data_IF_212391512866
#
_entry.id   IF_212391512866
#
_cell.length_a   1.000
_cell.length_b   1.000
_cell.length_c   1.000
_cell.angle_alpha   90.00
_cell.angle_beta   90.00
_cell.angle_gamma   90.00
#
_symmetry.space_group_name_H-M   'P 1'
#
loop_
_entity.id
_entity.type
_entity.pdbx_description
1 polymer ?
#
# COMPACT_ATOMS: atom_id res chain seq x y z
N UNK A 1 -63.59 -46.08 22.03
CA UNK A 1 -63.61 -45.43 21.64
C UNK A 1 -61.69 -45.29 21.35
N UNK A 2 -61.14 -45.38 20.27
CA UNK A 2 -61.27 -44.93 18.86
C UNK A 2 -60.91 -43.35 19.37
N UNK A 3 -59.92 -42.76 18.69
CA UNK A 3 -59.14 -41.76 18.06
C UNK A 3 -59.74 -40.58 17.99
N UNK A 4 -58.25 -39.32 18.30
CA UNK A 4 -57.42 -39.20 17.39
C UNK A 4 -56.64 -38.44 17.41
N UNK A 5 -55.46 -38.02 17.19
CA UNK A 5 -54.27 -37.32 17.01
C UNK A 5 -54.43 -35.71 16.26
N UNK A 6 -54.36 -34.79 17.08
CA UNK A 6 -53.90 -33.42 16.29
C UNK A 6 -52.51 -32.89 15.87
N UNK A 7 -51.89 -32.96 14.67
CA UNK A 7 -50.73 -32.80 13.96
C UNK A 7 -50.83 -31.12 14.68
N UNK A 8 -49.34 -30.14 14.56
CA UNK A 8 -49.43 -29.07 14.54
C UNK A 8 -49.63 -27.78 13.89
N UNK A 9 -50.60 -26.55 14.27
CA UNK A 9 -50.27 -26.24 12.71
C UNK A 9 -49.07 -25.31 12.83
N UNK A 10 -48.70 -25.50 11.32
CA UNK A 10 -47.62 -25.04 10.89
C UNK A 10 -47.41 -23.26 9.96
N UNK A 11 -46.08 -22.79 10.07
CA UNK A 11 -45.80 -21.19 9.71
C UNK A 11 -46.97 -20.22 9.99
N UNK A 12 -46.29 -19.36 10.35
CA UNK A 12 -46.38 -17.48 9.84
C UNK A 12 -45.02 -17.17 10.67
N UNK A 13 -44.16 -16.54 9.86
CA UNK A 13 -42.76 -16.51 10.37
C UNK A 13 -42.83 -14.87 11.57
N UNK A 14 -42.13 -15.43 12.07
CA UNK A 14 -41.50 -13.92 12.98
C UNK A 14 -40.06 -14.15 13.20
N UNK A 15 -39.25 -13.80 12.13
CA UNK A 15 -38.31 -13.15 11.87
C UNK A 15 -37.94 -12.11 13.03
N UNK A 16 -37.63 -12.20 14.23
CA UNK A 16 -36.96 -11.28 15.09
C UNK A 16 -35.90 -10.89 14.22
N UNK A 17 -36.39 -9.49 13.50
CA UNK A 17 -35.57 -8.60 13.07
C UNK A 17 -34.52 -8.15 14.58
N UNK A 18 -33.70 -8.55 14.27
CA UNK A 18 -32.38 -8.36 15.42
C UNK A 18 -31.80 -6.96 14.26
N UNK A 19 -32.57 -5.71 14.32
CA UNK A 19 -32.02 -4.27 14.25
C UNK A 19 -30.56 -4.55 15.14
N UNK A 20 -29.57 -4.81 14.23
CA UNK A 20 -28.09 -4.45 14.17
C UNK A 20 -28.24 -2.97 13.85
N UNK A 21 -28.24 -2.32 14.74
CA UNK A 21 -27.61 -0.80 14.29
C UNK A 21 -26.31 -0.58 13.80
N UNK A 22 -26.26 -0.60 12.40
CA UNK A 22 -24.73 -0.39 12.12
C UNK A 22 -24.83 0.87 12.21
N UNK A 23 -24.00 1.09 13.47
CA UNK A 23 -23.36 2.24 13.88
C UNK A 23 -22.17 2.61 12.68
N UNK A 24 -22.18 3.57 11.91
CA UNK A 24 -21.50 3.92 11.03
C UNK A 24 -20.40 4.23 11.74
N UNK A 25 -19.36 3.56 11.55
CA UNK A 25 -17.88 3.74 12.21
C UNK A 25 -17.04 4.93 11.43
N UNK A 26 -18.07 6.08 11.42
CA UNK A 26 -17.90 7.04 10.99
C UNK A 26 -16.64 7.79 12.54
N UNK A 27 -15.54 6.65 13.22
CA UNK A 27 -14.87 6.98 13.80
C UNK A 27 -13.57 8.15 13.37
N UNK A 28 -12.69 8.88 14.34
CA UNK A 28 -11.53 9.69 13.32
C UNK A 28 -10.43 9.06 12.66
N UNK A 29 -11.08 9.35 11.56
CA UNK A 29 -9.80 9.28 10.21
C UNK A 29 -8.45 9.69 11.22
N UNK A 30 -7.65 9.09 11.85
CA UNK A 30 -6.52 9.72 12.63
C UNK A 30 -5.43 10.05 11.27
N UNK A 31 -5.49 11.23 11.17
CA UNK A 31 -4.39 12.18 10.68
C UNK A 31 -2.87 12.30 11.46
N UNK A 32 -2.52 10.65 11.09
CA UNK A 32 -0.89 10.70 11.62
C UNK A 32 0.23 11.20 10.76
N UNK A 33 -0.32 12.06 9.54
CA UNK A 33 0.41 13.16 8.89
C UNK A 33 0.16 14.57 9.45
N UNK A 34 0.87 14.76 10.45
CA UNK A 34 0.98 16.61 10.36
C UNK A 34 -0.36 17.42 9.85
N UNK A 35 -1.57 17.71 10.36
CA UNK A 35 -1.80 18.50 10.02
C UNK A 35 -0.84 19.79 10.47
N UNK A 36 -0.26 20.61 9.37
CA UNK A 36 -0.33 21.87 8.81
C UNK A 36 -1.11 22.43 8.57
N UNK A 37 -2.13 23.05 9.59
CA UNK A 37 -2.83 24.48 9.77
C UNK A 37 -2.06 25.44 9.94
N UNK A 38 -2.35 26.39 8.62
CA UNK A 38 -1.97 27.51 8.60
C UNK A 38 -1.99 27.91 10.25
N UNK A 39 -0.75 28.23 10.85
CA UNK A 39 -0.42 28.76 12.07
C UNK A 39 -0.09 27.76 13.46
N UNK A 40 0.10 26.69 13.38
CA UNK A 40 -0.09 25.95 14.42
C UNK A 40 1.38 25.31 14.55
N UNK A 41 2.64 26.01 15.13
CA UNK A 41 3.97 25.80 15.58
C UNK A 41 3.64 24.73 16.49
N UNK A 42 4.14 23.16 16.09
CA UNK A 42 4.50 22.02 17.40
C UNK A 42 5.99 22.07 17.06
N UNK A 43 6.77 22.54 18.29
CA UNK A 43 8.41 22.36 18.36
C UNK A 43 8.23 21.11 19.55
N UNK A 44 9.32 20.67 18.19
CA UNK A 44 10.17 19.28 19.22
C UNK A 44 11.10 19.24 18.40
N UNK A 45 11.98 19.76 19.86
CA UNK A 45 13.68 19.69 19.86
C UNK A 45 14.43 18.81 19.34
N UNK A 46 14.02 18.90 18.03
CA UNK A 46 15.30 18.13 16.85
C UNK A 46 15.25 19.01 15.58
N UNK A 47 16.45 18.88 14.97
CA UNK A 47 16.36 19.75 13.68
C UNK A 47 15.03 19.55 12.69
N UNK A 48 13.96 20.25 13.15
CA UNK A 48 13.09 20.22 11.82
C UNK A 48 14.01 20.63 10.68
N UNK A 49 14.17 19.56 9.48
CA UNK A 49 14.43 19.35 8.64
C UNK A 49 13.59 20.70 7.27
N UNK A 50 13.63 20.93 6.21
CA UNK A 50 13.14 21.98 5.04
C UNK A 50 11.63 21.13 4.79
N UNK A 51 11.12 22.30 5.09
CA UNK A 51 9.27 21.85 4.35
C UNK A 51 9.33 22.46 2.81
N UNK A 52 9.12 21.97 2.01
CA UNK A 52 8.96 21.70 0.16
C UNK A 52 7.56 21.77 -0.15
N UNK A 53 6.74 22.60 -1.04
CA UNK A 53 5.68 22.88 -0.88
C UNK A 53 5.92 22.53 -2.30
N UNK A 54 5.23 21.65 -3.33
CA UNK A 54 4.78 21.27 -4.34
C UNK A 54 3.62 21.43 -4.79
N UNK A 55 3.58 21.88 -6.42
CA UNK A 55 2.11 22.39 -6.57
C UNK A 55 2.43 22.12 -8.27
N UNK A 56 1.71 21.03 -9.07
CA UNK A 56 1.90 20.29 -10.56
C UNK A 56 1.50 21.93 -11.53
N UNK A 57 0.18 22.30 -10.49
CA UNK A 57 -0.70 23.38 -11.31
C UNK A 57 0.27 24.94 -11.78
N UNK A 58 0.69 25.35 -10.46
CA UNK A 58 0.71 26.70 -9.98
C UNK A 58 2.57 27.15 -9.62
N UNK A 59 3.08 25.87 -9.53
CA UNK A 59 4.83 26.24 -9.18
C UNK A 59 5.81 26.20 -9.83
N UNK A 60 6.96 26.98 -9.93
CA UNK A 60 7.69 27.59 -10.67
C UNK A 60 9.54 26.59 -9.95
N UNK A 61 10.21 26.06 -10.55
CA UNK A 61 11.26 24.89 -10.24
C UNK A 61 12.32 26.29 -9.88
N UNK A 62 12.43 27.64 -10.66
CA UNK A 62 13.22 28.61 -9.74
C UNK A 62 12.80 29.22 -8.99
N UNK A 63 11.86 28.60 -8.04
CA UNK A 63 11.71 29.23 -6.39
C UNK A 63 12.27 28.63 -5.50
N UNK A 64 11.89 29.30 -4.51
CA UNK A 64 12.74 28.16 -2.97
C UNK A 64 11.44 27.20 -2.48
N UNK A 65 10.22 27.02 -3.13
CA UNK A 65 9.08 25.99 -2.65
C UNK A 65 8.86 26.09 -1.20
N UNK A 66 9.62 27.35 -0.21
CA UNK A 66 9.04 26.81 1.28
C UNK A 66 7.90 27.51 1.47
N UNK A 67 6.66 27.90 0.48
CA UNK A 67 5.88 28.40 1.26
C UNK A 67 4.51 28.00 0.13
N UNK A 68 3.39 28.04 0.01
CA UNK A 68 2.47 27.42 -1.59
C UNK A 68 1.86 29.14 -2.19
N UNK A 69 2.75 30.24 -1.71
CA UNK A 69 2.69 31.58 -2.43
C UNK A 69 4.01 31.13 -3.32
N UNK A 70 4.77 30.78 -3.23
CA UNK A 70 6.23 30.45 -3.75
C UNK A 70 6.35 28.60 -4.06
N UNK A 71 5.54 27.88 -4.65
CA UNK A 71 5.58 26.44 -4.41
C UNK A 71 6.54 26.11 -5.74
N UNK A 72 7.01 24.76 -5.60
CA UNK A 72 8.04 24.37 -6.64
C UNK A 72 7.27 23.70 -7.76
N UNK A 73 7.47 23.55 -9.09
CA UNK A 73 6.63 23.24 -9.73
C UNK A 73 6.67 21.16 -9.77
N UNK A 74 8.40 20.91 -9.71
CA UNK A 74 8.26 19.39 -9.65
C UNK A 74 8.56 19.04 -8.44
N UNK A 75 8.03 17.85 -8.07
CA UNK A 75 8.76 17.01 -7.06
C UNK A 75 10.44 16.67 -6.83
N UNK A 76 10.97 16.06 -8.11
CA UNK A 76 12.27 16.39 -8.76
C UNK A 76 13.26 17.21 -8.09
N UNK A 77 12.16 18.91 -7.88
CA UNK A 77 13.45 19.72 -7.91
C UNK A 77 13.12 19.65 -6.52
N UNK A 78 12.36 19.62 -5.48
CA UNK A 78 12.20 19.79 -4.22
C UNK A 78 13.31 18.48 -3.45
N UNK A 79 13.49 17.08 -3.89
CA UNK A 79 14.36 16.30 -3.93
C UNK A 79 15.67 16.92 -4.10
N UNK A 80 16.00 17.49 -5.42
CA UNK A 80 17.30 18.07 -5.30
C UNK A 80 17.34 19.03 -3.61
N UNK A 81 16.69 19.72 -3.55
CA UNK A 81 16.91 20.90 -2.24
C UNK A 81 16.96 20.54 -1.08
N UNK A 82 16.20 19.03 -0.89
CA UNK A 82 16.71 18.48 0.35
C UNK A 82 17.70 18.38 1.08
N UNK A 83 17.81 18.35 2.00
CA UNK A 83 19.31 17.62 2.42
C UNK A 83 19.50 16.17 3.28
N UNK A 84 20.70 15.65 2.60
CA UNK A 84 20.59 14.13 3.38
C UNK A 84 20.02 14.30 4.83
N UNK A 85 19.82 13.21 5.16
CA UNK A 85 19.60 12.93 7.07
C UNK A 85 18.67 14.18 7.50
N UNK A 86 18.22 15.18 7.07
CA UNK A 86 17.58 16.28 7.72
C UNK A 86 16.29 15.39 7.30
N UNK A 87 15.29 15.58 8.63
CA UNK A 87 13.69 15.19 8.26
C UNK A 87 12.97 16.33 7.55
N UNK A 88 13.23 16.49 6.32
CA UNK A 88 12.66 17.05 5.50
C UNK A 88 11.30 16.54 4.78
N UNK A 89 10.54 17.13 4.75
CA UNK A 89 8.84 17.30 4.41
C UNK A 89 8.65 17.67 2.96
N UNK A 90 8.24 17.28 1.98
CA UNK A 90 8.17 17.77 0.52
C UNK A 90 6.26 17.22 0.66
N UNK A 91 5.54 18.63 0.12
CA UNK A 91 4.07 18.48 0.85
C UNK A 91 3.61 18.72 -0.97
N UNK A 92 3.39 17.64 -1.64
CA UNK A 92 2.48 18.38 -3.04
C UNK A 92 1.21 18.22 -3.35
N UNK A 93 0.68 18.93 -4.09
CA UNK A 93 -0.73 18.94 -4.84
C UNK A 93 -0.75 18.93 -6.27
N UNK A 94 -1.89 18.13 -6.74
CA UNK A 94 -2.50 18.49 -8.10
C UNK A 94 -1.78 17.05 -8.87
N UNK A 95 -1.41 16.76 -10.15
CA UNK A 95 -1.24 15.83 -10.97
C UNK A 95 0.15 16.06 -11.82
N UNK A 96 1.07 14.76 -10.73
CA UNK A 96 2.31 14.88 -11.80
C UNK A 96 2.51 14.34 -13.07
N UNK A 97 3.29 14.13 -13.96
CA UNK A 97 4.03 13.07 -14.95
C UNK A 97 5.36 13.49 -14.58
N UNK A 98 6.23 12.66 -13.83
CA UNK A 98 7.17 12.78 -13.72
C UNK A 98 7.55 11.49 -12.69
N UNK A 99 8.89 10.76 -12.52
CA UNK A 99 9.38 9.93 -11.80
C UNK A 99 9.96 9.82 -10.56
N UNK A 100 9.76 9.72 -9.67
CA UNK A 100 10.48 9.61 -8.40
C UNK A 100 11.67 8.74 -7.76
N UNK A 101 12.92 9.62 -8.04
CA UNK A 101 14.03 9.16 -7.41
C UNK A 101 14.48 9.37 -5.71
N UNK A 102 13.95 8.85 -4.79
CA UNK A 102 14.41 9.15 -3.59
C UNK A 102 15.78 7.99 -3.26
N UNK A 103 16.65 9.30 -3.23
CA UNK A 103 18.29 9.19 -2.84
C UNK A 103 18.79 9.31 -1.48
N UNK A 104 18.51 10.29 -1.00
CA UNK A 104 18.56 10.89 0.24
C UNK A 104 17.68 10.27 1.46
N UNK A 105 18.04 10.57 3.08
CA UNK A 105 17.71 9.41 3.60
C UNK A 105 16.66 10.71 4.58
N UNK A 106 15.81 10.24 5.58
CA UNK A 106 14.46 10.76 6.28
C UNK A 106 14.19 12.29 5.23
N UNK A 107 13.67 11.87 4.25
CA UNK A 107 13.02 12.37 3.20
C UNK A 107 11.38 11.65 3.13
N UNK A 108 10.19 12.97 3.78
CA UNK A 108 9.18 12.55 4.10
C UNK A 108 7.69 12.76 2.94
N UNK A 109 7.53 12.34 2.34
CA UNK A 109 6.77 12.26 0.93
C UNK A 109 5.23 12.22 0.91
N UNK A 110 4.63 13.76 1.26
CA UNK A 110 3.31 13.67 1.61
C UNK A 110 2.03 14.48 0.47
N UNK A 111 1.37 13.19 0.08
CA UNK A 111 0.40 14.20 -0.57
C UNK A 111 -0.83 14.87 -0.03
N UNK A 112 -1.13 15.77 -0.36
CA UNK A 112 -2.19 16.72 0.04
C UNK A 112 -3.65 16.97 -0.62
N UNK A 113 -4.59 16.58 -0.03
CA UNK A 113 -5.96 16.84 -0.70
C UNK A 113 -6.37 18.27 -1.00
N UNK A 114 -6.25 17.88 -2.42
CA UNK A 114 -6.78 19.48 -3.28
C UNK A 114 -7.83 19.94 -2.72
N UNK A 115 -7.68 20.82 -2.04
CA UNK A 115 -8.97 22.37 -1.54
C UNK A 115 -9.27 22.93 -3.17
N UNK A 116 -10.02 22.44 -3.96
CA UNK A 116 -10.73 22.79 -5.01
C UNK A 116 -11.76 22.27 -5.93
N UNK A 117 -12.74 21.63 -5.15
CA UNK A 117 -14.22 20.92 -5.46
C UNK A 117 -13.60 19.67 -6.32
N UNK A 118 -12.42 19.31 -6.74
CA UNK A 118 -12.91 17.56 -7.28
C UNK A 118 -11.42 17.15 -5.95
N UNK A 119 -12.26 15.95 -5.57
CA UNK A 119 -11.17 15.33 -4.88
C UNK A 119 -10.27 14.11 -5.04
N UNK A 120 -9.42 14.99 -5.72
CA UNK A 120 -8.14 14.01 -6.07
C UNK A 120 -7.07 14.14 -5.37
N UNK A 121 -6.63 12.75 -4.16
CA UNK A 121 -5.28 13.28 -3.63
C UNK A 121 -4.04 13.29 -4.70
N UNK A 122 -3.17 13.69 -4.30
CA UNK A 122 -2.06 14.41 -4.97
C UNK A 122 -1.57 13.03 -5.53
N UNK A 123 -1.05 13.01 -7.00
CA UNK A 123 -1.12 12.55 -8.12
C UNK A 123 0.48 12.17 -8.72
N UNK A 124 0.86 10.64 -8.82
CA UNK A 124 2.19 10.60 -9.18
C UNK A 124 1.81 9.90 -10.44
N UNK A 125 2.03 10.10 -12.25
CA UNK A 125 1.98 9.14 -12.89
C UNK A 125 3.14 8.80 -13.55
N UNK A 126 3.70 7.85 -13.59
CA UNK A 126 5.14 7.36 -14.06
C UNK A 126 5.05 8.12 -15.31
N UNK A 127 6.30 8.70 -15.41
CA UNK A 127 6.90 9.60 -16.48
C UNK A 127 7.62 8.70 -17.37
N UNK A 128 7.43 7.42 -17.90
CA UNK A 128 8.56 6.65 -18.83
C UNK A 128 9.81 5.79 -17.90
N UNK A 129 9.78 5.82 -16.76
CA UNK A 129 10.91 4.98 -16.17
C UNK A 129 10.53 3.77 -15.42
N UNK A 130 11.65 2.91 -15.32
CA UNK A 130 11.27 1.83 -14.55
C UNK A 130 10.32 1.78 -13.24
N UNK A 131 10.09 2.52 -12.83
CA UNK A 131 8.86 2.78 -11.31
C UNK A 131 8.55 4.35 -11.54
N UNK A 132 7.43 4.48 -10.72
CA UNK A 132 7.17 5.93 -10.60
C UNK A 132 7.90 6.34 -9.62
N UNK A 133 8.27 5.19 -8.17
CA UNK A 133 8.63 5.78 -6.87
C UNK A 133 9.61 4.87 -6.80
N UNK A 134 10.93 5.42 -7.08
CA UNK A 134 12.01 4.61 -6.90
C UNK A 134 12.51 4.84 -5.62
N UNK A 135 13.13 3.95 -4.56
CA UNK A 135 13.48 4.88 -3.22
C UNK A 135 14.99 3.97 -2.82
N UNK A 136 15.83 4.69 -2.64
CA UNK A 136 17.14 3.76 -2.42
C UNK A 136 17.79 4.43 -1.39
N UNK A 137 16.61 4.98 -0.27
CA UNK A 137 17.53 5.71 1.02
C UNK A 137 17.01 4.76 2.16
N UNK A 138 17.09 5.90 3.46
CA UNK A 138 16.57 5.11 4.97
C UNK A 138 15.59 6.38 5.34
N UNK A 139 14.85 5.56 6.02
CA UNK A 139 14.14 6.98 6.87
C UNK A 139 12.65 7.30 6.04
N UNK A 140 12.59 6.62 4.91
CA UNK A 140 11.86 7.55 4.14
C UNK A 140 10.29 7.38 4.44
N UNK A 141 9.41 8.16 4.23
CA UNK A 141 8.24 8.31 4.52
C UNK A 141 7.53 8.35 3.05
N UNK A 142 6.17 7.66 2.64
CA UNK A 142 5.55 7.86 1.35
C UNK A 142 4.22 7.91 2.25
N UNK A 143 3.44 8.90 1.54
CA UNK A 143 2.27 9.10 2.54
C UNK A 143 1.14 10.00 1.66
N UNK A 144 -0.44 9.55 1.88
CA UNK A 144 -1.59 10.39 1.79
C UNK A 144 -1.33 10.76 0.10
N UNK A 145 -0.99 9.82 -1.26
CA UNK A 145 -0.38 9.81 -2.40
C UNK A 145 -1.33 9.13 -2.88
N UNK A 146 -1.66 9.70 -4.34
CA UNK A 146 -1.48 8.04 -5.33
C UNK A 146 -0.89 8.17 -6.44
N UNK A 147 0.13 6.85 -6.20
CA UNK A 147 1.33 6.78 -7.22
C UNK A 147 0.72 5.32 -8.24
N UNK A 148 0.72 5.43 -9.66
CA UNK A 148 0.40 5.41 -10.50
C UNK A 148 1.65 4.29 -11.80
N UNK A 149 1.40 3.80 -11.96
CA UNK A 149 2.31 2.68 -12.39
C UNK A 149 2.21 2.97 -13.87
N UNK A 150 3.52 2.52 -14.89
CA UNK A 150 3.35 2.33 -15.73
C UNK A 150 2.95 1.13 -16.82
N UNK A 151 2.88 0.93 -17.94
CA UNK A 151 2.37 0.00 -19.24
C UNK A 151 3.65 -0.22 -19.72
N UNK A 152 4.54 -0.96 -20.28
CA UNK A 152 5.72 -0.72 -21.13
C UNK A 152 5.53 -2.48 -21.49
N UNK A 153 5.62 -3.05 -22.63
CA UNK A 153 5.42 -4.25 -22.98
C UNK A 153 6.95 -4.49 -22.77
N UNK A 154 6.79 -5.87 -22.01
CA UNK A 154 8.09 -6.88 -21.77
C UNK A 154 9.09 -6.06 -20.53
N UNK A 155 8.27 -5.52 -19.90
CA UNK A 155 9.06 -4.88 -18.80
C UNK A 155 7.92 -4.47 -17.26
N UNK A 156 8.11 -5.06 -16.11
CA UNK A 156 7.13 -5.20 -14.93
C UNK A 156 7.98 -4.07 -14.51
N UNK A 157 6.92 -2.45 -13.91
CA UNK A 157 7.76 -1.40 -13.79
C UNK A 157 6.58 -1.39 -12.22
N UNK A 158 6.96 -1.60 -11.33
CA UNK A 158 6.35 -1.24 -10.40
C UNK A 158 5.76 0.53 -10.06
N UNK A 159 4.45 0.47 -8.92
CA UNK A 159 4.12 1.75 -8.73
C UNK A 159 4.93 2.48 -7.88
N UNK A 160 5.46 1.74 -6.74
CA UNK A 160 6.50 1.72 -6.13
C UNK A 160 7.84 0.83 -5.79
N UNK A 161 9.25 1.08 -6.22
CA UNK A 161 9.88 0.43 -5.91
C UNK A 161 10.83 0.41 -4.77
N UNK A 162 11.09 0.04 -3.89
CA UNK A 162 12.02 0.30 -2.34
C UNK A 162 12.98 -0.65 -3.10
N UNK A 163 13.95 -0.35 -3.30
CA UNK A 163 15.34 -1.06 -4.17
C UNK A 163 16.55 -0.24 -3.16
N UNK A 164 17.57 -0.86 -1.70
CA UNK A 164 18.50 0.07 -1.41
C UNK A 164 19.54 -0.69 -1.82
N UNK A 165 20.09 -1.16 -2.86
CA UNK A 165 21.72 -1.34 -3.26
C UNK A 165 22.68 -1.44 -2.08
N UNK A 166 22.68 -2.43 -1.54
CA UNK A 166 24.00 -2.92 -0.36
C UNK A 166 23.66 -2.03 1.11
N UNK A 167 22.89 -0.96 1.10
CA UNK A 167 23.31 0.24 1.98
C UNK A 167 21.60 -0.05 3.04
N UNK A 168 20.86 -0.84 2.74
CA UNK A 168 19.64 -0.75 3.84
C UNK A 168 18.51 0.02 3.66
N UNK A 169 17.81 0.25 2.40
CA UNK A 169 16.55 0.71 2.21
C UNK A 169 16.03 0.63 3.46
N UNK A 170 15.04 1.89 3.81
CA UNK A 170 14.32 1.49 5.35
C UNK A 170 13.08 2.52 4.60
N UNK A 171 11.91 1.97 4.78
CA UNK A 171 10.43 2.48 3.62
C UNK A 171 8.93 2.72 4.69
N UNK A 172 8.54 3.48 4.95
CA UNK A 172 7.07 3.15 5.58
C UNK A 172 6.15 3.77 4.59
N UNK A 173 5.27 3.32 3.85
CA UNK A 173 4.24 3.32 2.52
C UNK A 173 3.05 3.51 3.25
N UNK A 174 2.50 4.63 3.47
CA UNK A 174 0.89 4.11 3.99
C UNK A 174 -0.12 5.70 3.60
N UNK A 175 -1.12 4.70 3.68
CA UNK A 175 -2.52 5.71 2.87
C UNK A 175 -2.55 6.04 1.48
N UNK A 176 -2.01 5.61 0.92
CA UNK A 176 -1.17 5.68 -0.40
C UNK A 176 -2.93 4.83 -1.75
N UNK A 177 -3.57 5.24 -2.33
CA UNK A 177 -3.50 5.08 -3.67
C UNK A 177 -2.93 4.26 -4.27
N UNK A 178 -2.67 2.74 -4.95
CA UNK A 178 -1.82 2.43 -5.83
C UNK A 178 -2.42 1.76 -6.64
N UNK A 179 -2.18 1.65 -7.81
CA UNK A 179 -2.99 1.50 -9.43
C UNK A 179 -2.03 1.59 -10.12
N UNK A 180 -3.14 1.43 -11.84
CA UNK A 180 -2.09 1.33 -13.03
C UNK A 180 -2.56 2.09 -14.24
N UNK A 181 -2.79 2.48 -14.81
CA UNK A 181 -2.73 3.71 -15.89
C UNK A 181 -3.77 2.82 -17.13
N UNK A 182 -3.93 1.41 -17.03
CA UNK A 182 -4.81 0.84 -17.88
C UNK A 182 -4.42 -0.36 -17.45
N UNK A 183 -5.99 -1.02 -16.69
CA UNK A 183 -6.07 -2.63 -16.47
C UNK A 183 -6.59 -3.21 -17.62
N UNK A 184 -5.42 -4.74 -17.71
CA UNK A 184 -5.21 -5.51 -18.84
C UNK A 184 -4.84 -6.58 -18.74
N UNK A 185 -5.94 -7.97 -19.04
CA UNK A 185 -5.72 -8.91 -18.47
C UNK A 185 -4.54 -10.00 -18.67
N UNK A 186 -3.73 -9.27 -19.35
CA UNK A 186 -2.17 -9.91 -20.35
C UNK A 186 -0.97 -9.13 -19.81
N UNK A 187 -1.23 -7.84 -19.02
CA UNK A 187 -0.15 -7.10 -18.75
C UNK A 187 0.33 -6.09 -17.74
N UNK A 188 -0.07 -7.18 -16.46
CA UNK A 188 -0.16 -6.41 -15.03
C UNK A 188 1.36 -5.96 -14.44
N UNK A 189 1.58 -4.54 -14.55
CA UNK A 189 2.42 -4.52 -13.39
C UNK A 189 2.29 -4.78 -11.63
N UNK A 190 3.45 -4.54 -11.12
CA UNK A 190 3.47 -4.90 -9.67
C UNK A 190 2.72 -3.57 -8.63
N UNK A 191 1.96 -3.59 -7.79
CA UNK A 191 1.80 -2.62 -7.10
C UNK A 191 3.19 -1.48 -6.19
N UNK A 192 3.55 -2.39 -5.66
CA UNK A 192 4.53 -1.83 -4.29
C UNK A 192 6.03 -3.75 -4.82
N UNK A 193 7.07 -3.34 -5.04
CA UNK A 193 7.97 -4.20 -5.17
C UNK A 193 9.32 -4.03 -3.95
N UNK A 194 9.74 -4.78 -3.72
CA UNK A 194 10.60 -4.81 -2.28
C UNK A 194 11.76 -5.76 -2.88
N UNK A 195 12.67 -5.13 -3.10
CA UNK A 195 14.25 -6.07 -3.82
C UNK A 195 15.20 -5.99 -2.59
N UNK A 196 15.10 -4.91 -2.30
CA UNK A 196 16.38 -5.21 -0.80
C UNK A 196 16.08 -4.19 0.25
N UNK A 197 16.78 -3.97 1.40
CA UNK A 197 16.37 -3.19 1.95
C UNK A 197 15.92 -3.98 3.71
N UNK A 198 15.24 -3.21 4.89
CA UNK A 198 15.45 -3.61 6.25
C UNK A 198 14.38 -2.67 6.68
N UNK A 199 13.39 -3.36 7.49
CA UNK A 199 12.60 -2.92 8.51
C UNK A 199 11.86 -2.07 7.49
N UNK A 200 11.09 -2.79 6.64
CA UNK A 200 9.99 -2.00 5.17
C UNK A 200 9.06 -1.84 5.73
N UNK A 201 7.79 -0.78 6.19
CA UNK A 201 6.51 -1.49 6.47
C UNK A 201 5.76 -1.24 5.11
N UNK A 202 4.66 -1.54 4.80
CA UNK A 202 3.62 -1.06 4.05
C UNK A 202 2.15 -1.38 4.58
N UNK A 203 1.28 -0.28 4.63
CA UNK A 203 0.00 -0.18 5.91
C UNK A 203 -0.84 0.82 5.32
N UNK A 204 -1.90 0.16 5.68
CA UNK A 204 -3.42 1.38 4.84
C UNK A 204 -3.21 1.65 3.92
N UNK A 205 -2.91 0.96 2.77
CA UNK A 205 -2.95 1.62 1.58
C UNK A 205 -4.02 0.61 0.81
N UNK A 206 -4.57 1.30 -0.22
CA UNK A 206 -5.65 0.79 -1.38
C UNK A 206 -5.08 0.36 -2.49
N UNK A 207 -4.43 -0.98 -2.96
CA UNK A 207 -3.35 -1.57 -3.85
C UNK A 207 -4.98 -2.14 -4.76
N UNK A 208 -4.18 -1.72 -5.89
CA UNK A 208 -5.75 -1.59 -7.16
C UNK A 208 -4.80 -2.30 -8.96
N UNK A 209 -6.09 -3.49 -9.01
CA UNK A 209 -5.43 -3.69 -10.32
C UNK A 209 -3.84 -3.65 -10.85
N UNK A 210 -3.61 -4.53 -10.18
CA UNK A 210 -1.64 -5.02 -10.00
C UNK A 210 -2.02 -6.00 -10.41
N UNK A 211 -0.63 -6.66 -11.08
CA UNK A 211 0.08 -8.01 -11.25
C UNK A 211 -0.08 -8.44 -9.78
N UNK A 212 0.63 -8.45 -9.11
CA UNK A 212 1.32 -8.44 -7.53
C UNK A 212 0.71 -6.84 -6.99
N UNK A 213 -0.40 -6.74 -6.18
CA UNK A 213 -0.08 -6.12 -5.38
C UNK A 213 0.82 -5.59 -4.27
N UNK A 214 1.30 -6.97 -3.64
CA UNK A 214 2.58 -6.79 -3.03
C UNK A 214 3.76 -7.66 -2.87
N UNK A 215 4.67 -7.40 -4.05
CA UNK A 215 6.17 -8.28 -4.29
C UNK A 215 6.83 -7.82 -3.42
N UNK A 216 7.05 -9.10 -2.72
CA UNK A 216 8.66 -9.35 -1.81
C UNK A 216 9.76 -10.15 -2.69
N UNK A 217 10.58 -9.35 -3.20
CA UNK A 217 11.79 -10.61 -3.96
C UNK A 217 13.03 -10.00 -3.30
N UNK A 218 13.44 -10.22 -2.06
CA UNK A 218 14.52 -9.73 -1.43
C UNK A 218 15.48 -10.45 -1.15
N UNK A 219 16.52 -10.78 -1.76
CA UNK A 219 17.51 -12.25 -1.51
C UNK A 219 18.24 -11.43 -1.03
N UNK A 220 18.95 -9.92 -0.65
CA UNK A 220 19.67 -8.93 -0.06
C UNK A 220 18.80 -8.24 1.00
N UNK A 221 18.84 -8.65 1.84
CA UNK A 221 19.00 -8.53 3.56
C UNK A 221 19.90 -8.13 4.52
N UNK A 222 20.45 -6.73 4.96
CA UNK A 222 20.90 -6.39 6.27
C UNK A 222 20.61 -6.49 7.78
N UNK A 223 19.20 -5.74 7.86
CA UNK A 223 18.38 -6.19 9.03
C UNK A 223 16.93 -6.54 8.34
N UNK A 224 16.26 -7.18 9.70
CA UNK A 224 14.98 -7.97 9.35
C UNK A 224 13.68 -7.52 9.72
N UNK A 225 12.86 -7.95 8.85
CA UNK A 225 11.64 -7.65 9.10
C UNK A 225 10.48 -6.43 8.42
N UNK A 226 10.04 -7.24 7.10
CA UNK A 226 9.34 -6.90 6.07
C UNK A 226 7.65 -6.96 6.94
N UNK A 227 6.95 -6.23 6.64
CA UNK A 227 5.55 -6.14 7.23
C UNK A 227 4.44 -5.38 6.59
N UNK A 228 3.41 -6.62 5.66
CA UNK A 228 2.88 -5.68 4.99
C UNK A 228 1.47 -5.97 5.72
N UNK A 229 0.96 -4.59 6.74
CA UNK A 229 -0.38 -5.21 6.82
C UNK A 229 -1.50 -4.22 7.08
N UNK A 230 -3.05 -4.35 7.58
CA UNK A 230 -4.08 -3.36 7.45
C UNK A 230 -4.23 -2.65 5.95
N UNK A 231 -3.87 -3.89 4.78
CA UNK A 231 -4.34 -3.03 3.61
C UNK A 231 -5.07 -3.59 2.66
N UNK A 232 -5.99 -3.22 1.89
CA UNK A 232 -6.93 -3.23 0.84
C UNK A 232 -5.97 -3.59 -0.44
N UNK A 233 -6.26 -4.75 -0.83
CA UNK A 233 -5.73 -5.01 -2.07
C UNK A 233 -6.86 -5.63 -2.92
N UNK A 234 -6.94 -5.15 -3.91
CA UNK A 234 -8.17 -5.62 -4.79
C UNK A 234 -7.54 -5.83 -6.49
N UNK A 235 -7.86 -6.50 -7.11
CA UNK A 235 -8.28 -7.04 -8.59
C UNK A 235 -6.84 -6.97 -9.01
N UNK A 236 -6.16 -7.80 -7.82
CA UNK A 236 -4.81 -8.38 -8.17
C UNK A 236 -4.62 -9.32 -8.74
N UNK A 237 -3.93 -9.77 -9.80
CA UNK A 237 -3.46 -11.22 -9.96
C UNK A 237 -3.18 -12.01 -8.56
N UNK A 238 -2.46 -11.51 -8.11
CA UNK A 238 -1.74 -11.77 -6.78
C UNK A 238 -1.94 -10.66 -5.82
N UNK A 239 -2.30 -10.60 -4.31
CA UNK A 239 -2.45 -9.75 -3.62
C UNK A 239 -1.10 -9.73 -2.91
N UNK A 240 -0.49 -10.44 -2.55
CA UNK A 240 0.91 -10.63 -1.86
C UNK A 240 1.56 -11.34 -2.11
N UNK A 241 2.86 -11.49 -2.83
CA UNK A 241 3.56 -12.55 -3.27
C UNK A 241 4.87 -12.76 -2.32
N UNK A 242 5.33 -13.68 -1.71
CA UNK A 242 6.70 -13.38 -1.33
C UNK A 242 7.83 -14.25 -2.36
N UNK A 243 8.67 -14.04 -2.02
CA UNK A 243 10.08 -15.06 -2.96
C UNK A 243 11.30 -14.42 -1.94
N UNK A 244 12.32 -15.09 -2.25
CA UNK A 244 14.16 -14.90 -1.91
C UNK A 244 13.99 -14.33 -0.48
N UNK A 245 13.13 -15.07 0.44
CA UNK A 245 12.85 -14.50 1.60
C UNK A 245 13.90 -14.80 2.96
N UNK A 246 15.05 -14.08 2.98
CA UNK A 246 16.10 -14.47 4.51
C UNK A 246 15.69 -14.18 5.42
N UNK A 247 15.96 -15.57 6.55
CA UNK A 247 15.64 -15.57 7.94
C UNK A 247 17.03 -15.50 8.74
N UNK A 248 16.83 -14.54 10.18
CA UNK A 248 17.79 -14.88 11.31
C UNK A 248 16.99 -16.15 11.85
N UNK A 249 17.64 -16.58 12.74
CA UNK A 249 17.05 -17.45 13.97
C UNK A 249 16.58 -16.53 14.76
N UNK A 250 15.14 -16.76 15.15
CA UNK A 250 14.28 -16.61 16.02
C UNK A 250 13.27 -15.02 15.76
N UNK A 251 13.45 -14.89 14.07
CA UNK A 251 12.72 -13.71 13.44
C UNK A 251 12.06 -14.46 12.10
N UNK A 252 11.15 -13.28 11.82
CA UNK A 252 10.21 -13.60 10.37
C UNK A 252 11.28 -13.10 9.60
N UNK A 253 10.99 -13.07 8.05
CA UNK A 253 11.83 -12.16 7.10
C UNK A 253 10.68 -11.17 6.61
N UNK A 254 9.45 -11.88 6.71
CA UNK A 254 8.21 -11.43 6.12
C UNK A 254 7.17 -11.52 7.28
N UNK A 255 6.34 -10.42 7.24
CA UNK A 255 5.11 -10.38 8.27
C UNK A 255 3.74 -9.99 7.54
N UNK A 256 2.58 -10.81 7.20
CA UNK A 256 1.52 -10.05 6.35
C UNK A 256 0.76 -10.25 7.13
N UNK A 257 -0.47 -9.54 7.62
CA UNK A 257 -1.18 -9.60 8.72
C UNK A 257 -2.13 -8.34 8.64
N UNK A 258 -3.38 -8.45 8.85
CA UNK A 258 -4.87 -8.10 8.91
C UNK A 258 -5.06 -7.15 8.16
N UNK A 259 -4.59 -7.73 6.59
CA UNK A 259 -4.95 -7.45 5.17
C UNK A 259 -6.33 -7.86 4.08
N UNK A 260 -6.84 -6.81 3.82
CA UNK A 260 -8.43 -7.78 3.02
C UNK A 260 -7.44 -7.48 1.67
N UNK A 261 -7.44 -8.82 0.97
CA UNK A 261 -7.23 -9.14 -0.09
C UNK A 261 -8.45 -9.74 -0.59
N UNK A 262 -8.87 -9.43 -1.74
CA UNK A 262 -10.22 -9.57 -3.04
C UNK A 262 -10.42 -9.17 -4.24
N UNK A 263 -11.11 -10.03 -4.64
CA UNK A 263 -11.19 -9.37 -6.50
C UNK A 263 -10.21 -10.13 -6.82
N UNK A 264 -10.23 -11.08 -7.27
CA UNK A 264 -9.46 -11.27 -8.75
C UNK A 264 -8.84 -10.43 -9.76
N UNK A 265 -7.58 -10.42 -9.98
CA UNK A 265 -7.50 -9.89 -11.49
C UNK A 265 -7.83 -10.54 -12.67
N UNK A 266 -7.74 -10.81 -13.40
CA UNK A 266 -8.08 -11.10 -14.94
C UNK A 266 -7.39 -12.35 -15.45
N UNK A 267 -6.53 -12.97 -14.75
CA UNK A 267 -5.58 -14.27 -15.52
C UNK A 267 -6.30 -15.71 -14.56
N UNK A 268 -5.85 -16.91 -14.80
CA UNK A 268 -6.18 -18.08 -15.32
C UNK A 268 -5.39 -18.51 -14.03
N UNK A 269 -4.77 -17.90 -13.14
CA UNK A 269 -4.13 -18.27 -12.05
C UNK A 269 -3.92 -17.13 -11.02
N UNK A 270 -4.73 -17.21 -9.98
CA UNK A 270 -5.10 -15.84 -9.54
C UNK A 270 -5.20 -16.56 -7.89
N UNK A 271 -4.06 -15.68 -7.01
CA UNK A 271 -3.46 -16.48 -5.66
C UNK A 271 -4.13 -15.12 -4.81
N UNK A 272 -4.25 -15.24 -3.67
CA UNK A 272 -3.92 -14.20 -2.31
C UNK A 272 -3.13 -14.06 -1.78
N UNK A 273 -2.36 -14.98 -1.60
CA UNK A 273 -1.03 -15.08 -0.77
C UNK A 273 -0.10 -15.98 -1.29
N UNK A 274 0.69 -15.97 -2.18
CA UNK A 274 1.73 -16.33 -2.80
C UNK A 274 3.10 -16.57 -2.08
N UNK A 275 3.94 -17.93 -1.57
CA UNK A 275 4.74 -17.84 -0.92
C UNK A 275 5.82 -19.18 -1.53
N UNK A 276 6.66 -18.59 -2.16
CA UNK A 276 7.31 -19.40 -2.90
C UNK A 276 8.18 -20.51 -1.97
N UNK A 277 8.81 -21.25 -2.77
CA UNK A 277 9.58 -22.65 -1.81
C UNK A 277 11.20 -21.58 -1.37
N UNK A 278 11.31 -20.74 -2.03
CA UNK A 278 12.36 -19.52 -1.47
C UNK A 278 12.05 -18.77 -0.68
N UNK A 279 11.12 -18.69 0.19
CA UNK A 279 10.60 -17.79 0.69
C UNK A 279 10.34 -18.36 2.25
N UNK A 280 10.92 -18.89 2.95
CA UNK A 280 11.20 -19.63 4.39
C UNK A 280 10.76 -18.44 5.11
N UNK A 281 9.83 -19.03 6.25
CA UNK A 281 10.24 -17.90 7.61
C UNK A 281 9.36 -16.61 7.26
N UNK A 282 8.55 -16.88 6.40
CA UNK A 282 6.81 -15.65 6.31
C UNK A 282 6.23 -16.19 7.55
N UNK A 283 5.34 -15.06 8.36
CA UNK A 283 4.61 -15.33 9.11
C UNK A 283 3.26 -14.65 8.66
N UNK A 284 1.85 -15.32 8.34
CA UNK A 284 0.48 -15.15 8.17
C UNK A 284 -1.00 -14.96 8.79
N UNK A 285 -0.61 -13.75 8.74
CA UNK A 285 -1.25 -13.62 10.26
C UNK A 285 -2.73 -12.90 10.11
N UNK A 286 -4.02 -13.44 10.45
CA UNK A 286 -5.35 -12.55 10.38
C UNK A 286 -5.84 -11.92 9.18
N UNK A 287 -5.55 -12.57 7.96
CA UNK A 287 -5.33 -11.99 7.12
C UNK A 287 -6.96 -12.34 6.56
N UNK A 288 -7.74 -11.48 5.76
CA UNK A 288 -9.29 -11.84 5.11
C UNK A 288 -8.83 -12.16 3.57
N UNK A 289 -9.04 -13.30 3.20
CA UNK A 289 -8.34 -13.37 1.58
C UNK A 289 -9.99 -14.13 0.80
N UNK A 290 -10.31 -13.20 -0.21
CA UNK A 290 -11.61 -14.05 -1.08
C UNK A 290 -11.58 -13.79 -2.62
N UNK A 291 -12.21 -14.83 -3.18
CA UNK A 291 -11.88 -14.64 -5.08
C UNK A 291 -10.80 -14.64 -5.44
N UNK A 292 -10.16 -15.65 -4.96
CA UNK A 292 -8.63 -16.34 -5.38
C UNK A 292 -9.26 -17.42 -5.97
N UNK A 293 -8.38 -17.90 -6.83
CA UNK A 293 -8.49 -19.70 -7.28
C UNK A 293 -8.03 -20.23 -6.17
N UNK A 294 -6.56 -19.80 -5.72
CA UNK A 294 -6.39 -20.28 -4.81
C UNK A 294 -5.85 -19.08 -3.24
N UNK A 295 -7.04 -19.11 -2.21
CA UNK A 295 -6.42 -17.85 -1.26
C UNK A 295 -5.01 -17.79 -0.73
N UNK A 296 -4.30 -18.84 -0.76
CA UNK A 296 -2.93 -19.31 -0.06
C UNK A 296 -2.24 -20.20 -0.56
N UNK A 297 -1.39 -19.84 -1.55
CA UNK A 297 0.04 -21.24 -2.08
C UNK A 297 0.68 -20.68 -0.78
N UNK A 298 1.11 -22.45 -0.16
CA UNK A 298 2.58 -21.92 1.12
C UNK A 298 3.46 -23.00 0.53
N UNK A 299 4.61 -22.96 -0.72
CA UNK A 299 5.45 -23.68 -0.77
C UNK A 299 6.74 -23.19 -0.13
N UNK A 300 6.97 -22.16 0.70
CA UNK A 300 8.12 -22.15 1.61
C UNK A 300 7.43 -22.00 3.06
N UNK A 301 6.78 -22.83 3.09
CA UNK A 301 6.72 -23.39 4.74
C UNK A 301 6.26 -22.02 5.83
N UNK A 302 5.77 -21.17 5.27
CA UNK A 302 4.60 -20.67 6.16
C UNK A 302 4.15 -20.44 7.32
N UNK A 303 4.67 -20.01 8.65
CA UNK A 303 3.47 -20.43 10.05
C UNK A 303 2.36 -19.16 9.20
N UNK A 304 0.90 -19.97 9.15
CA UNK A 304 -0.13 -19.43 9.22
C UNK A 304 -1.26 -19.78 10.23
N UNK A 305 -1.82 -18.56 10.76
CA UNK A 305 -2.53 -17.78 12.25
C UNK A 305 -3.92 -17.07 11.53
N UNK A 306 -5.02 -18.20 12.00
CA UNK A 306 -6.00 -17.55 11.63
C UNK A 306 -6.59 -16.63 10.31
N UNK A 307 -5.97 -16.86 9.58
CA UNK A 307 -6.33 -16.12 8.23
C UNK A 307 -7.45 -17.09 7.54
N UNK A 308 -8.47 -16.25 7.06
CA UNK A 308 -9.78 -16.35 6.72
C UNK A 308 -9.84 -16.79 5.36
N UNK A 309 -10.81 -17.42 4.49
CA UNK A 309 -10.49 -17.91 3.00
C UNK A 309 -11.21 -18.60 2.73
N UNK A 310 -12.09 -17.50 1.59
CA UNK A 310 -13.06 -18.26 0.82
C UNK A 310 -12.54 -18.46 -0.74
N UNK A 311 -12.96 -19.46 -1.12
CA UNK A 311 -12.63 -20.02 -2.42
C UNK A 311 -13.83 -19.53 -3.11
N UNK A 312 -13.68 -19.24 -4.76
CA UNK A 312 -14.44 -18.47 -5.85
C UNK A 312 -15.84 -19.19 -5.71
N UNK A 313 -16.85 -18.62 -5.00
CA UNK A 313 -18.09 -19.02 -4.82
C UNK A 313 -19.13 -18.02 -4.21
N UNK A 314 -18.86 -16.80 -4.36
CA UNK A 314 -19.73 -16.17 -3.82
C UNK A 314 -19.35 -14.81 -2.66
N UNK A 315 -19.33 -13.64 -2.61
CA UNK A 315 -20.01 -12.46 -2.21
C UNK A 315 -20.26 -12.87 -0.39
N UNK A 316 -19.49 -13.18 0.60
CA UNK A 316 -20.09 -12.78 2.41
C UNK A 316 -18.58 -12.52 2.50
N UNK A 317 -17.68 -11.86 2.87
CA UNK A 317 -16.97 -11.33 4.32
C UNK A 317 -18.22 -10.85 5.12
N UNK A 318 -18.88 -11.43 6.25
CA UNK A 318 -19.37 -11.13 6.87
C UNK A 318 -18.78 -10.21 7.71
N UNK A 319 -18.24 -8.72 7.74
CA UNK A 319 -17.62 -7.82 8.55
C UNK A 319 -19.10 -7.58 9.60
#
# INVERSE_FOLDING_TARGET
MVGLAQTPPNLTERKEDVVMAGTHLSGPVFAGGVMLGAGGGVNYGQPVGDVFHVDADNGSDGGSGESWDDPLLTWTRALALATDGADDYIIGRGNFGEDIAITKSKIHLLGLLGGGGRSYLTRINNGGSDSTILVQARDVEIANLIAIGNRDVGKHYPAIELDGDNEGTRAHVHHCFITMLTPSATKYTNGITITSGDRQTIEFCVIDSCMVGVLVDSAVQTTYEIIVRNNLIYACNKGVHLKNLQLSTGQFGCVVANNIITGQGAESETNGIDVDASAPGALLVENLIAGYTTPIVNAGSALSIRNYEDTSGGTLINV
#
